data_IF_620204431112
#
_entry.id   IF_620204431112
#
_cell.length_a   1.000
_cell.length_b   1.000
_cell.length_c   1.000
_cell.angle_alpha   90.00
_cell.angle_beta   90.00
_cell.angle_gamma   90.00
#
_symmetry.space_group_name_H-M   'P 1'
#
loop_
_entity.id
_entity.type
_entity.pdbx_description
1 polymer ?
#
# COMPACT_ATOMS: atom_id res chain seq x y z
N UNK A 1 18.66 -34.75 -16.02
CA UNK A 1 18.40 -36.10 -16.15
C UNK A 1 18.41 -37.66 -14.80
N UNK A 2 18.54 -37.04 -13.77
CA UNK A 2 18.68 -37.39 -12.16
C UNK A 2 17.43 -37.03 -11.26
N UNK A 3 16.65 -36.09 -11.64
CA UNK A 3 15.76 -35.78 -11.19
C UNK A 3 14.58 -36.98 -10.35
N UNK A 4 14.57 -36.29 -9.24
CA UNK A 4 13.75 -37.70 -8.61
C UNK A 4 14.67 -38.90 -7.51
N UNK A 5 16.20 -38.49 -7.92
CA UNK A 5 17.01 -39.00 -7.50
C UNK A 5 18.03 -39.00 -6.15
N UNK A 6 17.24 -37.86 -5.19
CA UNK A 6 18.00 -37.21 -4.17
C UNK A 6 19.01 -36.45 -4.20
N UNK A 7 18.94 -35.74 -5.40
CA UNK A 7 19.84 -34.48 -5.41
C UNK A 7 20.43 -33.26 -4.75
N UNK A 8 21.59 -32.53 -4.45
CA UNK A 8 21.53 -31.20 -3.95
C UNK A 8 20.98 -30.79 -3.67
N UNK A 9 20.22 -29.81 -2.74
CA UNK A 9 18.99 -29.22 -3.19
C UNK A 9 18.18 -29.56 -3.81
N UNK A 10 17.65 -30.81 -4.58
CA UNK A 10 16.47 -31.36 -4.76
C UNK A 10 15.31 -31.05 -4.49
N UNK A 11 14.38 -30.34 -4.85
CA UNK A 11 12.81 -29.97 -4.36
C UNK A 11 12.15 -29.53 -5.20
N UNK A 12 10.56 -30.07 -4.99
CA UNK A 12 9.75 -30.04 -5.87
C UNK A 12 9.06 -28.31 -6.40
N UNK A 13 9.98 -27.02 -6.35
CA UNK A 13 9.80 -25.93 -6.66
C UNK A 13 8.58 -25.25 -7.40
N UNK A 14 8.71 -26.09 -8.65
CA UNK A 14 7.46 -25.75 -9.43
C UNK A 14 5.99 -25.93 -8.59
N UNK A 15 5.97 -26.98 -7.78
CA UNK A 15 4.63 -27.56 -6.95
C UNK A 15 4.52 -26.21 -6.02
N UNK A 16 5.65 -26.32 -5.66
CA UNK A 16 5.72 -25.25 -4.21
C UNK A 16 4.83 -23.62 -5.06
N UNK A 17 5.62 -23.39 -5.85
CA UNK A 17 5.35 -22.14 -6.31
C UNK A 17 3.65 -21.80 -7.20
N UNK A 18 3.17 -23.21 -7.35
CA UNK A 18 2.09 -22.51 -8.13
C UNK A 18 0.95 -22.36 -7.36
N UNK A 19 0.78 -22.69 -6.60
CA UNK A 19 -0.55 -21.97 -5.40
C UNK A 19 -0.32 -20.24 -5.43
N UNK A 20 0.95 -20.16 -5.43
CA UNK A 20 1.64 -18.78 -5.31
C UNK A 20 1.81 -17.83 -6.73
N UNK A 21 1.70 -18.26 -7.77
CA UNK A 21 2.15 -17.81 -9.00
C UNK A 21 1.26 -17.77 -9.99
N UNK A 22 0.72 -17.13 -10.72
CA UNK A 22 -0.19 -17.25 -11.70
C UNK A 22 0.41 -18.28 -12.85
N UNK A 23 1.59 -18.70 -12.92
CA UNK A 23 2.44 -19.58 -13.77
C UNK A 23 3.70 -20.22 -12.62
N UNK A 24 3.75 -21.41 -13.03
CA UNK A 24 4.74 -22.01 -12.44
C UNK A 24 5.18 -23.00 -13.38
N UNK A 25 6.51 -23.31 -13.81
CA UNK A 25 7.00 -24.46 -15.00
C UNK A 25 8.34 -24.40 -14.63
N UNK A 26 9.04 -25.75 -15.35
CA UNK A 26 10.28 -25.96 -15.28
C UNK A 26 10.41 -25.99 -16.49
N UNK A 27 12.24 -25.36 -16.71
CA UNK A 27 12.56 -25.20 -18.18
C UNK A 27 13.28 -26.52 -18.84
N UNK A 28 12.73 -27.14 -19.39
CA UNK A 28 12.74 -28.76 -19.86
C UNK A 28 14.23 -28.81 -20.79
N UNK A 29 14.29 -27.39 -21.73
CA UNK A 29 15.10 -27.55 -23.20
C UNK A 29 15.87 -25.87 -22.74
N UNK A 30 16.57 -25.98 -23.04
CA UNK A 30 17.66 -24.48 -23.13
C UNK A 30 17.38 -23.71 -24.20
N UNK A 31 17.14 -24.34 -25.69
CA UNK A 31 16.88 -23.78 -26.63
C UNK A 31 15.46 -22.93 -26.55
N UNK A 32 14.83 -23.40 -25.92
CA UNK A 32 13.13 -22.99 -25.45
C UNK A 32 13.19 -22.05 -23.81
N UNK A 33 14.57 -21.51 -23.57
CA UNK A 33 14.45 -20.26 -22.59
C UNK A 33 13.61 -19.52 -22.96
N UNK A 34 13.86 -18.74 -24.39
CA UNK A 34 12.96 -17.76 -24.52
C UNK A 34 11.90 -17.49 -24.75
N UNK A 35 11.12 -18.86 -25.18
CA UNK A 35 9.93 -19.43 -25.20
C UNK A 35 9.45 -19.01 -23.72
N UNK A 36 10.04 -19.53 -23.04
CA UNK A 36 9.43 -19.94 -21.52
C UNK A 36 9.57 -18.68 -20.60
N UNK A 37 10.29 -17.46 -20.96
CA UNK A 37 10.41 -16.29 -20.61
C UNK A 37 9.18 -15.23 -21.33
N UNK A 38 9.28 -15.46 -22.49
CA UNK A 38 8.12 -14.25 -23.20
C UNK A 38 6.59 -14.97 -22.26
N UNK A 39 6.46 -16.40 -22.42
CA UNK A 39 5.11 -17.01 -21.85
C UNK A 39 5.03 -16.16 -20.47
N UNK A 40 6.51 -16.47 -19.28
CA UNK A 40 5.78 -15.91 -18.31
C UNK A 40 6.24 -14.41 -17.55
N UNK A 41 6.35 -13.37 -18.65
CA UNK A 41 6.58 -12.24 -19.15
C UNK A 41 4.95 -11.57 -19.27
N UNK A 42 4.36 -12.42 -20.42
CA UNK A 42 2.78 -12.18 -20.68
C UNK A 42 1.71 -12.52 -19.93
N UNK A 43 2.04 -13.43 -19.10
CA UNK A 43 1.22 -14.15 -18.28
C UNK A 43 1.39 -13.36 -16.86
N UNK A 44 2.23 -12.91 -16.78
CA UNK A 44 2.69 -12.04 -15.29
C UNK A 44 1.66 -10.40 -15.39
N UNK A 45 2.04 -10.23 -16.79
CA UNK A 45 1.60 -8.77 -16.92
C UNK A 45 -0.18 -8.57 -17.24
N UNK A 46 -0.59 -9.55 -18.40
CA UNK A 46 -1.51 -9.97 -18.66
C UNK A 46 -3.34 -10.19 -17.73
N UNK A 47 -4.08 -9.38 -17.90
CA UNK A 47 -5.48 -9.89 -16.59
C UNK A 47 -4.93 -8.75 -15.48
N UNK A 48 -5.19 -9.49 -14.40
CA UNK A 48 -4.75 -8.90 -13.00
C UNK A 48 -3.25 -9.45 -12.93
N UNK A 49 -2.39 -8.27 -12.98
CA UNK A 49 -0.75 -8.85 -12.87
C UNK A 49 -0.38 -8.99 -11.84
N UNK A 50 0.34 -10.42 -11.34
CA UNK A 50 0.88 -11.36 -10.72
C UNK A 50 1.91 -11.65 -10.67
N UNK A 51 2.83 -12.61 -9.92
CA UNK A 51 4.13 -13.14 -10.12
C UNK A 51 3.76 -14.65 -10.82
N UNK A 52 5.23 -14.79 -11.44
CA UNK A 52 5.17 -15.96 -12.00
C UNK A 52 6.58 -16.49 -11.61
N UNK A 53 6.78 -17.96 -11.89
CA UNK A 53 8.06 -18.91 -11.28
C UNK A 53 8.27 -19.39 -12.91
N UNK A 54 9.66 -19.31 -12.83
CA UNK A 54 10.49 -20.51 -13.73
C UNK A 54 11.82 -21.24 -12.90
N UNK A 55 11.43 -22.41 -12.99
CA UNK A 55 12.79 -23.19 -12.51
C UNK A 55 13.60 -23.49 -13.50
N UNK A 56 14.82 -23.28 -13.36
CA UNK A 56 15.81 -23.72 -14.62
C UNK A 56 16.84 -24.74 -13.76
N UNK A 57 16.56 -25.99 -14.24
CA UNK A 57 17.29 -27.21 -13.53
C UNK A 57 18.97 -26.65 -13.91
N UNK A 58 19.74 -27.31 -13.08
CA UNK A 58 21.35 -27.14 -13.29
C UNK A 58 21.88 -27.57 -14.45
N UNK A 59 21.39 -29.13 -15.16
CA UNK A 59 21.60 -29.47 -16.59
C UNK A 59 21.47 -28.43 -17.36
N UNK A 60 20.66 -27.61 -17.53
CA UNK A 60 20.22 -26.84 -18.45
C UNK A 60 21.41 -25.22 -18.43
N UNK A 61 21.08 -24.57 -17.25
CA UNK A 61 22.03 -23.44 -16.64
C UNK A 61 23.37 -23.85 -17.07
N UNK A 62 24.26 -25.20 -17.11
CA UNK A 62 25.53 -25.53 -17.78
C UNK A 62 25.33 -25.98 -18.89
N UNK A 63 24.40 -25.78 -19.74
CA UNK A 63 24.11 -26.13 -21.07
C UNK A 63 24.76 -25.21 -22.08
N UNK A 64 25.66 -25.69 -22.92
CA UNK A 64 25.85 -25.06 -24.38
C UNK A 64 25.16 -24.83 -25.09
N UNK A 65 24.82 -23.96 -25.68
CA UNK A 65 23.88 -23.34 -26.68
C UNK A 65 24.56 -22.76 -28.02
N UNK A 66 24.49 -23.24 -29.10
CA UNK A 66 24.51 -22.59 -30.45
C UNK A 66 23.36 -21.51 -30.95
N UNK A 67 24.05 -20.05 -30.56
CA UNK A 67 23.14 -19.66 -30.71
C UNK A 67 22.86 -19.49 -32.27
N UNK A 68 23.63 -19.64 -33.04
CA UNK A 68 23.71 -19.79 -34.79
C UNK A 68 22.57 -21.18 -35.20
N UNK A 69 22.43 -21.98 -34.11
CA UNK A 69 21.06 -23.07 -34.34
C UNK A 69 20.13 -22.36 -34.13
N UNK A 70 19.69 -21.51 -33.93
CA UNK A 70 19.14 -20.25 -33.00
C UNK A 70 17.39 -20.86 -33.73
N UNK A 71 16.50 -21.66 -33.03
CA UNK A 71 15.43 -21.41 -32.66
C UNK A 71 15.33 -19.96 -31.85
N UNK A 72 16.37 -19.37 -31.51
CA UNK A 72 16.46 -17.92 -31.04
C UNK A 72 16.00 -17.03 -31.27
N UNK A 73 16.00 -17.53 -32.97
CA UNK A 73 15.73 -16.00 -33.61
C UNK A 73 14.20 -16.23 -34.51
N UNK A 74 13.34 -17.65 -33.30
CA UNK A 74 12.46 -17.54 -33.99
C UNK A 74 11.40 -16.43 -33.40
N UNK A 75 10.05 -15.91 -34.22
CA UNK A 75 9.22 -14.71 -33.92
C UNK A 75 8.65 -14.70 -32.82
N UNK A 76 8.67 -15.81 -31.53
CA UNK A 76 8.35 -15.69 -30.29
C UNK A 76 8.95 -14.53 -29.70
N UNK A 77 10.26 -14.11 -29.78
CA UNK A 77 10.70 -12.66 -28.73
C UNK A 77 10.22 -11.18 -29.22
N UNK A 78 9.23 -11.02 -29.17
CA UNK A 78 8.77 -9.96 -29.17
C UNK A 78 9.69 -8.40 -28.52
N UNK A 79 10.62 -8.13 -29.31
CA UNK A 79 11.50 -6.77 -28.56
C UNK A 79 11.39 -5.76 -27.92
N UNK A 80 9.73 -6.02 -28.11
CA UNK A 80 8.81 -5.00 -26.87
C UNK A 80 7.31 -5.77 -26.24
N UNK A 81 7.10 -6.03 -25.09
CA UNK A 81 5.96 -6.43 -24.39
C UNK A 81 4.73 -5.31 -25.33
N UNK A 82 3.59 -5.80 -26.42
CA UNK A 82 2.31 -5.18 -26.46
C UNK A 82 1.76 -5.10 -25.50
N UNK A 83 1.29 -4.20 -24.64
CA UNK A 83 -0.41 -4.52 -23.83
C UNK A 83 -1.25 -3.68 -24.69
N UNK A 84 -2.30 -4.42 -24.40
CA UNK A 84 -3.91 -4.18 -25.57
C UNK A 84 -4.93 -4.27 -23.97
N UNK A 85 -5.17 -2.74 -24.32
CA UNK A 85 -6.36 -2.13 -23.32
C UNK A 85 -7.36 -2.71 -23.76
N UNK A 86 -8.06 -3.04 -22.50
CA UNK A 86 -9.93 -3.45 -23.25
C UNK A 86 -10.31 -2.34 -23.23
N UNK A 87 -11.16 -2.17 -24.23
CA UNK A 87 -12.11 -1.00 -24.26
C UNK A 87 -13.47 -1.75 -23.83
N UNK A 88 -13.93 -0.56 -23.40
CA UNK A 88 -15.58 -0.91 -22.88
C UNK A 88 -16.32 -1.60 -24.34
N UNK A 89 -17.72 -2.15 -23.96
CA UNK A 89 -18.49 -2.04 -24.92
C UNK A 89 -19.57 -1.30 -24.87
N UNK A 90 -19.95 -0.38 -26.13
CA UNK A 90 -20.42 0.32 -26.08
C UNK A 90 -21.75 0.65 -25.16
N UNK A 91 -22.45 -0.52 -25.34
CA UNK A 91 -23.92 -0.35 -25.15
C UNK A 91 -24.17 -0.19 -23.34
N UNK A 92 -22.88 -1.07 -22.54
CA UNK A 92 -22.98 -1.04 -21.57
C UNK A 92 -22.16 0.35 -20.74
N UNK A 93 -20.84 0.80 -21.61
CA UNK A 93 -20.68 2.11 -20.94
C UNK A 93 -21.87 3.31 -21.06
N UNK A 94 -22.55 3.06 -22.24
CA UNK A 94 -23.76 4.28 -22.19
C UNK A 94 -24.47 4.00 -21.40
N UNK A 95 -24.88 2.88 -20.86
CA UNK A 95 -26.00 2.86 -19.34
C UNK A 95 -25.08 3.39 -18.44
N UNK A 96 -23.74 2.40 -18.06
CA UNK A 96 -22.88 2.94 -16.86
C UNK A 96 -23.12 4.60 -16.83
N UNK A 97 -22.41 5.14 -17.94
CA UNK A 97 -22.70 6.96 -17.57
C UNK A 97 -23.98 7.38 -17.58
N UNK A 98 -24.93 6.63 -17.96
CA UNK A 98 -26.42 7.39 -17.79
C UNK A 98 -26.51 7.32 -16.36
N UNK A 99 -26.18 6.07 -15.61
CA UNK A 99 -26.50 5.99 -14.17
C UNK A 99 -25.68 7.34 -13.85
N UNK A 100 -24.39 7.14 -13.89
CA UNK A 100 -23.05 8.45 -13.17
C UNK A 100 -23.67 10.00 -13.07
N UNK A 101 -24.17 10.36 -14.87
CA UNK A 101 -24.67 11.12 -14.89
C UNK A 101 -26.34 11.53 -13.75
N UNK A 102 -27.19 10.76 -13.42
CA UNK A 102 -28.18 10.79 -13.02
C UNK A 102 -27.71 10.87 -11.61
N UNK A 103 -26.67 10.70 -11.09
CA UNK A 103 -26.68 10.07 -9.69
C UNK A 103 -26.22 11.60 -9.13
N UNK A 104 -26.81 11.76 -7.52
CA UNK A 104 -26.66 12.71 -7.06
C UNK A 104 -25.48 13.09 -5.90
N UNK A 105 -24.80 11.83 -5.56
CA UNK A 105 -24.30 11.62 -4.81
C UNK A 105 -22.90 10.40 -4.71
N UNK A 106 -22.25 10.04 -6.26
CA UNK A 106 -20.99 9.37 -6.91
C UNK A 106 -19.89 9.45 -6.28
N UNK A 107 -19.29 8.46 -5.87
CA UNK A 107 -17.92 8.18 -5.05
C UNK A 107 -17.49 7.45 -6.14
N UNK A 108 -15.68 7.52 -6.09
CA UNK A 108 -15.03 6.68 -7.09
C UNK A 108 -14.05 6.24 -6.23
N UNK A 109 -13.78 4.48 -6.19
CA UNK A 109 -13.13 4.22 -5.38
C UNK A 109 -12.03 3.61 -6.33
N UNK A 110 -11.21 4.00 -6.17
CA UNK A 110 -9.54 3.88 -7.31
C UNK A 110 -8.47 2.93 -6.66
N UNK A 111 -8.89 1.39 -7.64
CA UNK A 111 -7.67 0.41 -6.96
C UNK A 111 -6.54 0.06 -7.74
N UNK A 112 -5.77 -1.02 -7.47
CA UNK A 112 -4.49 -1.19 -7.91
C UNK A 112 -4.28 -1.12 -9.42
N UNK A 113 -5.48 -1.28 -10.16
CA UNK A 113 -5.47 -1.56 -11.57
C UNK A 113 -5.25 -0.30 -12.25
N UNK A 114 -5.72 0.68 -11.75
CA UNK A 114 -5.39 2.22 -12.49
C UNK A 114 -3.94 2.60 -12.34
N UNK A 115 -3.53 2.43 -11.42
CA UNK A 115 -1.61 2.00 -11.14
C UNK A 115 -1.02 1.56 -12.15
N UNK A 116 -1.61 0.07 -12.50
CA UNK A 116 -0.91 -0.93 -13.44
C UNK A 116 -0.89 -0.60 -14.62
N UNK A 117 -2.35 0.19 -14.98
CA UNK A 117 -2.70 0.61 -16.12
C UNK A 117 -1.94 1.72 -16.51
N UNK A 118 -1.41 3.05 -15.65
CA UNK A 118 -0.40 4.01 -15.64
C UNK A 118 -1.50 5.45 -16.05
N UNK A 119 -2.36 5.55 -15.29
CA UNK A 119 -3.88 6.27 -15.68
C UNK A 119 -4.55 7.20 -14.25
N UNK A 120 -2.96 7.59 -13.74
CA UNK A 120 -3.04 8.16 -12.35
C UNK A 120 -3.66 9.55 -13.01
N UNK A 121 -3.15 10.04 -14.42
CA UNK A 121 -3.51 11.16 -14.39
C UNK A 121 -4.96 11.91 -14.69
N UNK A 122 -5.52 10.34 -16.01
CA UNK A 122 -6.90 10.53 -16.31
C UNK A 122 -8.17 10.40 -15.09
N UNK A 123 -7.37 9.70 -14.07
CA UNK A 123 -8.49 10.03 -12.97
C UNK A 123 -8.27 11.55 -12.26
N UNK A 124 -7.00 11.58 -12.15
CA UNK A 124 -6.77 13.39 -11.85
C UNK A 124 -7.90 14.55 -12.64
N UNK A 125 -7.80 14.06 -13.75
CA UNK A 125 -8.17 15.11 -14.84
C UNK A 125 -9.99 14.52 -14.97
N UNK A 126 -10.38 13.32 -14.18
CA UNK A 126 -12.42 13.26 -14.01
C UNK A 126 -12.83 14.15 -12.09
N UNK A 127 -11.04 14.10 -11.47
CA UNK A 127 -11.49 14.54 -10.48
C UNK A 127 -11.77 16.00 -10.17
N UNK A 128 -11.03 16.50 -11.21
CA UNK A 128 -10.53 18.02 -11.68
C UNK A 128 -11.89 18.49 -12.06
N UNK A 129 -11.95 18.10 -13.30
CA UNK A 129 -13.54 18.27 -14.19
C UNK A 129 -15.19 18.10 -13.76
N UNK A 130 -15.26 16.56 -13.70
CA UNK A 130 -16.19 16.24 -13.18
C UNK A 130 -16.38 16.28 -11.29
N UNK A 131 -16.17 15.88 -10.57
CA UNK A 131 -15.84 16.84 -9.20
C UNK A 131 -16.23 16.18 -8.11
N UNK A 132 -16.44 14.50 -8.86
CA UNK A 132 -17.13 13.57 -7.78
C UNK A 132 -15.34 13.25 -7.04
N UNK A 133 -15.87 12.78 -5.69
CA UNK A 133 -15.51 12.31 -4.33
C UNK A 133 -14.48 11.46 -4.75
N UNK A 134 -13.27 10.77 -4.50
CA UNK A 134 -12.31 9.44 -5.03
C UNK A 134 -11.27 9.90 -3.91
N UNK A 135 -11.50 8.05 -3.60
CA UNK A 135 -11.15 7.29 -2.62
C UNK A 135 -9.57 6.71 -3.16
N UNK A 136 -8.72 6.12 -2.35
CA UNK A 136 -8.04 4.85 -2.36
C UNK A 136 -8.08 3.75 -2.02
N UNK A 137 -8.01 2.92 -2.44
CA UNK A 137 -8.19 1.07 -1.96
C UNK A 137 -6.92 1.63 -0.89
N UNK A 138 -7.20 1.01 0.16
CA UNK A 138 -5.75 0.56 0.99
C UNK A 138 -4.83 -0.27 1.12
N UNK A 139 -4.26 -0.63 1.51
CA UNK A 139 -2.88 -1.51 1.13
C UNK A 139 -2.07 -1.12 -0.68
N UNK A 140 -2.55 -0.11 -1.23
CA UNK A 140 -2.27 -0.08 -2.45
C UNK A 140 -1.20 0.77 -2.80
N UNK A 141 -0.52 1.65 -3.89
CA UNK A 141 -0.03 2.74 -4.68
C UNK A 141 -0.99 3.59 -4.19
N UNK A 142 -0.38 4.91 -3.73
CA UNK A 142 -1.40 6.14 -3.70
C UNK A 142 -1.45 6.42 -5.10
N UNK A 143 -3.01 6.19 -5.14
CA UNK A 143 -3.35 7.11 -7.21
C UNK A 143 -2.91 8.03 -7.41
N UNK A 144 -3.17 9.36 -5.91
CA UNK A 144 -3.28 10.84 -6.45
C UNK A 144 -2.96 11.67 -5.26
N UNK A 145 -2.44 12.53 -5.45
CA UNK A 145 -1.59 13.64 -4.13
C UNK A 145 -2.84 14.74 -4.33
N UNK A 146 -2.44 15.45 -3.58
CA UNK A 146 -3.41 17.24 -3.26
C UNK A 146 -3.56 17.94 -4.21
N UNK A 147 -2.85 17.44 -5.27
CA UNK A 147 -2.89 18.71 -6.01
C UNK A 147 -4.49 18.55 -7.26
N UNK A 148 -5.49 16.56 -6.27
CA UNK A 148 -6.80 17.20 -6.98
C UNK A 148 -7.59 17.02 -5.87
N UNK A 149 -8.16 17.84 -6.19
CA UNK A 149 -8.82 19.05 -4.66
C UNK A 149 -10.11 17.53 -4.78
N UNK A 150 -10.50 16.76 -5.79
CA UNK A 150 -11.56 15.56 -5.38
C UNK A 150 -10.88 14.20 -4.90
N UNK A 151 -9.61 14.69 -4.64
CA UNK A 151 -8.84 13.15 -4.09
C UNK A 151 -8.65 13.05 -2.52
N UNK A 152 -9.67 12.37 -1.25
CA UNK A 152 -9.82 12.72 -0.54
C UNK A 152 -9.11 11.82 0.78
N UNK A 153 -8.44 10.87 0.18
CA UNK A 153 -7.93 9.98 0.76
C UNK A 153 -7.82 8.48 0.57
N UNK A 154 -7.97 7.57 1.72
CA UNK A 154 -8.25 6.20 2.04
C UNK A 154 -9.90 5.74 2.03
N UNK A 155 -10.15 4.71 1.26
CA UNK A 155 -11.03 4.10 1.69
C UNK A 155 -11.22 2.55 3.13
N UNK A 156 -10.73 3.80 4.13
CA UNK A 156 -10.75 2.47 5.38
C UNK A 156 -11.66 3.59 6.29
N UNK A 157 -12.44 2.26 6.29
CA UNK A 157 -13.54 3.06 7.54
C UNK A 157 -13.02 2.57 8.87
N UNK A 158 -12.34 2.01 9.49
CA UNK A 158 -11.83 1.99 10.32
C UNK A 158 -10.60 2.86 11.04
N UNK A 159 -9.95 3.54 10.21
CA UNK A 159 -8.98 4.42 10.24
C UNK A 159 -9.48 6.24 9.44
N UNK A 160 -10.06 5.86 9.30
CA UNK A 160 -10.49 6.91 8.53
C UNK A 160 -11.91 7.22 8.20
N UNK A 161 -12.75 7.94 9.23
CA UNK A 161 -14.13 8.29 9.17
C UNK A 161 -14.00 9.03 7.90
N UNK A 162 -13.62 10.07 6.99
CA UNK A 162 -14.52 10.73 5.77
C UNK A 162 -14.75 9.58 4.76
N UNK A 163 -14.06 8.69 4.93
CA UNK A 163 -14.57 7.53 3.64
C UNK A 163 -15.93 6.98 4.03
N UNK A 164 -15.90 6.91 5.59
CA UNK A 164 -17.56 6.00 6.14
C UNK A 164 -18.74 6.92 5.89
N UNK A 165 -18.13 8.40 5.82
CA UNK A 165 -19.46 9.45 5.74
C UNK A 165 -19.80 9.33 4.29
N UNK A 166 -18.65 9.54 3.55
CA UNK A 166 -19.00 9.57 1.90
C UNK A 166 -19.55 8.32 1.48
N UNK A 167 -19.31 6.52 2.02
CA UNK A 167 -19.69 5.55 1.90
C UNK A 167 -21.29 5.65 2.04
N UNK A 168 -21.39 5.93 3.20
CA UNK A 168 -22.80 5.68 4.25
C UNK A 168 -24.07 6.61 2.66
N UNK A 169 -23.44 7.80 3.10
CA UNK A 169 -24.29 9.00 2.20
C UNK A 169 -24.15 8.77 0.69
N UNK A 170 -23.36 7.87 -0.39
CA UNK A 170 -23.36 7.68 -1.60
C UNK A 170 -24.81 6.94 -2.36
N UNK A 171 -24.95 7.44 -3.18
CA UNK A 171 -26.20 6.69 -4.40
C UNK A 171 -25.38 6.14 -5.11
N UNK A 172 -24.34 6.30 -5.51
CA UNK A 172 -23.38 5.81 -6.90
C UNK A 172 -21.99 5.24 -6.08
N UNK A 173 -22.02 4.26 -6.12
CA UNK A 173 -20.01 3.43 -5.66
C UNK A 173 -19.61 2.89 -7.08
N UNK A 174 -18.38 4.02 -7.64
CA UNK A 174 -17.82 3.30 -8.62
C UNK A 174 -16.38 2.73 -8.34
N UNK A 175 -16.39 1.57 -7.99
CA UNK A 175 -15.40 0.57 -7.67
C UNK A 175 -14.06 0.38 -9.36
N UNK A 176 -13.09 1.37 -9.12
CA UNK A 176 -12.32 1.13 -10.61
C UNK A 176 -10.76 0.35 -10.41
N UNK A 177 -10.77 -0.62 -10.55
CA UNK A 177 -9.18 -1.75 -10.88
C UNK A 177 -8.79 -1.87 -9.19
N UNK A 178 -9.67 -2.15 -8.48
CA UNK A 178 -10.17 -2.59 -7.45
C UNK A 178 -10.99 -3.57 -6.69
N UNK A 179 -10.96 -3.94 -5.25
CA UNK A 179 -12.06 -4.94 -4.92
C UNK A 179 -12.63 -4.24 -3.48
N UNK A 180 -13.74 -4.18 -3.60
CA UNK A 180 -14.60 -4.15 -2.07
C UNK A 180 -13.92 -5.12 -1.12
N UNK A 181 -12.96 -4.96 -0.67
CA UNK A 181 -12.11 -6.09 0.80
C UNK A 181 -12.65 -5.92 2.11
N UNK A 182 -11.98 -6.25 2.99
CA UNK A 182 -12.52 -6.49 4.65
C UNK A 182 -12.05 -5.03 5.31
N UNK A 183 -11.12 -4.17 4.44
CA UNK A 183 -11.12 -2.89 5.51
C UNK A 183 -12.59 -1.77 4.57
N UNK A 184 -13.36 -2.23 3.65
CA UNK A 184 -14.79 -1.43 2.81
C UNK A 184 -15.77 -2.65 3.82
N UNK A 185 -15.72 -3.26 4.62
CA UNK A 185 -16.66 -4.06 5.15
C UNK A 185 -17.04 -4.86 4.01
N UNK A 186 -16.31 -5.32 3.38
CA UNK A 186 -16.99 -6.33 1.68
C UNK A 186 -17.70 -5.90 0.94
N UNK A 187 -18.01 -4.00 0.73
CA UNK A 187 -19.23 -3.65 0.41
C UNK A 187 -20.39 -4.07 0.76
N UNK A 188 -20.60 -4.06 2.06
CA UNK A 188 -21.89 -4.55 2.67
C UNK A 188 -22.62 -3.61 3.84
N UNK A 189 -23.81 -4.16 3.64
CA UNK A 189 -24.60 -2.66 4.85
C UNK A 189 -24.25 -2.88 5.71
N UNK A 190 -24.48 -2.26 6.86
CA UNK A 190 -24.83 -0.77 6.74
C UNK A 190 -23.78 0.66 6.00
N UNK A 191 -22.39 -0.09 5.96
CA UNK A 191 -21.15 1.08 5.66
C UNK A 191 -21.68 1.43 4.05
N UNK A 192 -21.83 0.25 3.22
CA UNK A 192 -22.65 0.66 2.00
C UNK A 192 -23.81 0.49 1.75
N UNK A 193 -25.00 1.99 1.72
CA UNK A 193 -26.25 1.24 1.74
C UNK A 193 -26.75 0.40 0.73
N UNK A 194 -28.16 -0.33 1.07
CA UNK A 194 -28.39 -1.36 -0.19
C UNK A 194 -28.88 -0.90 -1.22
N UNK A 195 -29.16 0.32 -1.11
CA UNK A 195 -30.01 1.22 -2.01
C UNK A 195 -28.71 2.03 -2.83
N UNK A 196 -27.69 1.93 -2.99
CA UNK A 196 -26.70 2.57 -3.63
C UNK A 196 -26.08 1.50 -4.77
N UNK A 197 -26.09 2.29 -6.22
CA UNK A 197 -25.71 1.50 -7.25
C UNK A 197 -24.72 0.78 -7.09
N UNK A 198 -23.53 -0.01 -7.43
CA UNK A 198 -22.32 -0.60 -7.49
C UNK A 198 -22.30 -1.06 -8.60
N UNK A 199 -21.08 0.18 -9.68
CA UNK A 199 -20.62 -0.04 -10.50
C UNK A 199 -19.33 -0.49 -10.12
N UNK A 200 -18.72 -1.96 -11.50
CA UNK A 200 -17.65 -2.43 -11.20
C UNK A 200 -16.69 -1.96 -12.48
N UNK A 201 -15.36 -1.35 -12.52
CA UNK A 201 -14.81 -1.50 -13.77
C UNK A 201 -13.90 -2.10 -13.60
N UNK A 202 -13.59 -2.85 -14.05
CA UNK A 202 -11.94 -3.59 -14.45
C UNK A 202 -11.34 -4.46 -15.45
N UNK A 203 -10.11 -4.41 -15.48
CA UNK A 203 -9.26 -5.32 -17.09
C UNK A 203 -9.79 -6.60 -16.96
N UNK A 204 -9.70 -7.10 -15.58
CA UNK A 204 -10.08 -8.80 -15.38
C UNK A 204 -11.08 -9.12 -14.70
N UNK A 205 -11.73 -10.60 -15.62
CA UNK A 205 -12.85 -11.07 -15.20
C UNK A 205 -12.50 -11.46 -13.99
N UNK A 206 -11.62 -11.54 -13.52
CA UNK A 206 -11.44 -12.70 -12.34
C UNK A 206 -11.50 -11.43 -11.15
N UNK A 207 -11.41 -10.29 -11.14
CA UNK A 207 -11.36 -9.32 -10.35
C UNK A 207 -12.83 -8.32 -10.10
N UNK A 208 -13.64 -8.51 -11.44
CA UNK A 208 -14.21 -7.60 -11.32
C UNK A 208 -15.98 -7.54 -10.51
N UNK A 209 -15.80 -8.25 -9.74
CA UNK A 209 -17.04 -8.73 -8.93
C UNK A 209 -16.85 -9.55 -7.62
N UNK A 210 -15.55 -8.80 -7.35
CA UNK A 210 -15.18 -9.47 -6.13
C UNK A 210 -16.15 -9.04 -4.74
N UNK A 211 -16.78 -9.81 -4.26
CA UNK A 211 -17.47 -10.00 -2.75
C UNK A 211 -19.06 -9.21 -2.64
N UNK A 212 -19.25 -8.22 -2.90
CA UNK A 212 -20.77 -7.50 -3.28
C UNK A 212 -21.23 -7.85 -4.98
N UNK A 213 -22.07 -8.53 -5.27
CA UNK A 213 -22.54 -8.60 -6.38
C UNK A 213 -23.01 -6.70 -7.06
N UNK A 214 -22.48 -6.39 -8.06
CA UNK A 214 -22.15 -5.01 -8.40
C UNK A 214 -24.23 -5.17 -9.18
N UNK A 215 -24.72 -3.85 -9.34
CA UNK A 215 -25.67 -3.49 -10.48
C UNK A 215 -24.97 -3.49 -11.81
N UNK A 216 -23.59 -3.00 -12.34
CA UNK A 216 -23.38 -2.99 -13.67
C UNK A 216 -21.96 -3.18 -13.28
N UNK A 217 -21.47 -3.85 -14.55
CA UNK A 217 -20.31 -4.62 -14.48
C UNK A 217 -19.63 -4.22 -16.13
N UNK A 218 -18.50 -3.51 -16.10
CA UNK A 218 -17.66 -2.72 -17.22
C UNK A 218 -16.01 -3.39 -17.11
N UNK A 219 -15.96 -4.71 -18.40
CA UNK A 219 -14.55 -5.19 -18.55
C UNK A 219 -14.32 -4.51 -19.67
N UNK A 220 -13.27 -3.11 -18.48
CA UNK A 220 -12.59 -2.37 -19.42
C UNK A 220 -11.32 -2.01 -18.98
N UNK A 221 -10.02 -1.56 -19.66
CA UNK A 221 -8.72 -0.91 -18.86
C UNK A 221 -9.21 0.78 -18.48
N UNK A 222 -8.84 0.96 -17.14
CA UNK A 222 -9.45 2.03 -16.29
C UNK A 222 -9.44 2.89 -17.44
N UNK A 223 -8.30 3.48 -17.83
CA UNK A 223 -7.97 4.42 -18.65
C UNK A 223 -9.04 4.72 -19.50
N UNK A 224 -9.24 3.65 -20.26
CA UNK A 224 -10.20 3.65 -21.19
C UNK A 224 -11.98 3.79 -20.76
N UNK A 225 -12.06 3.86 -19.86
CA UNK A 225 -13.15 3.96 -18.97
C UNK A 225 -13.21 4.96 -18.41
N UNK A 226 -12.12 6.01 -18.27
CA UNK A 226 -11.90 7.35 -17.85
C UNK A 226 -12.04 8.24 -18.92
N UNK A 227 -11.22 8.38 -19.98
CA UNK A 227 -11.46 8.70 -21.27
C UNK A 227 -12.65 8.96 -21.82
N UNK A 228 -13.19 8.15 -21.85
CA UNK A 228 -14.84 7.47 -22.41
C UNK A 228 -15.97 8.39 -21.41
N UNK A 229 -15.64 8.56 -20.12
CA UNK A 229 -16.48 9.64 -18.93
C UNK A 229 -15.72 10.67 -19.23
N UNK A 230 -14.87 11.40 -19.45
CA UNK A 230 -14.70 12.48 -19.50
C UNK A 230 -15.17 13.47 -21.03
N UNK A 231 -14.91 12.83 -22.46
CA UNK A 231 -16.01 12.84 -23.45
C UNK A 231 -17.14 12.59 -23.35
N UNK A 232 -17.80 11.86 -22.20
CA UNK A 232 -19.31 12.06 -22.54
C UNK A 232 -19.50 13.70 -21.27
N UNK A 233 -18.87 14.14 -20.70
CA UNK A 233 -18.39 15.20 -19.77
C UNK A 233 -19.49 16.17 -20.73
N UNK A 234 -18.14 16.67 -21.83
CA UNK A 234 -18.26 17.63 -22.41
C UNK A 234 -19.42 18.86 -22.36
N UNK A 235 -19.41 19.29 -21.30
CA UNK A 235 -20.06 20.43 -20.85
C UNK A 235 -21.32 20.08 -20.21
N UNK A 236 -21.84 18.57 -20.41
CA UNK A 236 -23.05 18.41 -19.77
C UNK A 236 -23.46 18.04 -18.68
N UNK A 237 -24.33 18.86 -18.14
CA UNK A 237 -24.77 18.64 -16.24
C UNK A 237 -24.80 17.33 -15.60
N UNK A 238 -23.44 16.98 -15.05
CA UNK A 238 -24.04 15.58 -14.05
C UNK A 238 -25.34 16.49 -13.03
N UNK A 239 -25.61 15.52 -12.71
CA UNK A 239 -26.68 15.60 -11.46
C UNK A 239 -26.38 15.63 -10.28
N UNK A 240 -25.37 15.59 -9.64
CA UNK A 240 -24.77 16.03 -8.85
C UNK A 240 -24.71 16.69 -7.32
N UNK A 241 -25.27 16.51 -7.13
CA UNK A 241 -25.67 17.51 -5.37
C UNK A 241 -23.98 18.60 -5.51
N UNK A 242 -25.20 19.93 -5.47
CA UNK A 242 -24.09 21.21 -5.73
C UNK A 242 -22.74 20.87 -4.80
N UNK A 243 -22.89 20.82 -3.40
CA UNK A 243 -21.92 20.88 -2.32
C UNK A 243 -21.70 19.10 -1.68
N UNK A 244 -21.78 18.21 -2.86
CA UNK A 244 -21.55 17.09 -2.39
C UNK A 244 -19.82 17.19 -2.41
N UNK A 245 -19.29 17.14 -3.14
CA UNK A 245 -17.53 17.15 -2.21
C UNK A 245 -17.08 17.84 -1.57
N UNK A 246 -18.12 19.47 -1.64
CA UNK A 246 -17.70 20.52 -0.53
C UNK A 246 -17.57 19.58 0.86
N UNK A 247 -18.65 18.97 1.10
CA UNK A 247 -19.27 18.51 2.29
C UNK A 247 -18.02 17.10 3.13
N UNK A 248 -17.92 16.67 1.21
CA UNK A 248 -16.58 15.81 1.91
C UNK A 248 -15.41 16.06 2.16
N UNK A 249 -15.10 17.21 1.99
CA UNK A 249 -13.61 17.95 2.41
C UNK A 249 -13.86 18.62 3.45
N UNK A 250 -15.24 18.96 4.08
CA UNK A 250 -15.19 19.17 5.38
C UNK A 250 -15.48 18.42 6.73
N UNK A 251 -15.97 17.00 6.08
CA UNK A 251 -15.65 15.89 6.93
C UNK A 251 -14.11 16.05 7.20
N UNK A 252 -13.36 15.71 6.02
CA UNK A 252 -11.74 15.56 6.25
C UNK A 252 -11.38 16.43 6.63
N UNK A 253 -11.64 17.89 7.09
CA UNK A 253 -11.48 18.82 8.15
C UNK A 253 -11.12 18.60 9.23
N UNK A 254 -12.69 17.82 9.38
CA UNK A 254 -13.93 17.55 10.83
C UNK A 254 -12.71 16.68 11.31
N UNK A 255 -12.11 15.64 10.81
CA UNK A 255 -11.41 14.44 11.36
C UNK A 255 -10.24 14.99 11.07
N UNK A 256 -8.99 15.81 10.73
CA UNK A 256 -8.03 16.31 10.62
C UNK A 256 -8.25 16.87 12.29
N UNK A 257 -8.36 17.78 12.37
CA UNK A 257 -9.06 18.51 13.58
C UNK A 257 -9.05 18.06 14.64
N UNK A 258 -10.07 16.76 15.03
CA UNK A 258 -10.37 16.01 15.75
C UNK A 258 -9.29 14.93 16.28
N UNK A 259 -8.58 14.29 15.46
CA UNK A 259 -7.41 13.97 15.54
C UNK A 259 -6.08 14.39 16.23
N UNK A 260 -5.91 15.75 15.47
CA UNK A 260 -4.83 16.18 16.21
C UNK A 260 -5.17 17.01 17.39
N UNK A 261 -6.32 16.96 17.86
CA UNK A 261 -7.18 17.77 18.91
C UNK A 261 -6.83 16.41 20.33
N UNK A 262 -6.99 15.25 19.63
CA UNK A 262 -7.07 14.08 20.41
C UNK A 262 -5.59 13.01 20.75
N UNK A 263 -4.68 13.62 19.77
CA UNK A 263 -3.14 13.48 20.28
C UNK A 263 -2.60 14.12 20.99
N UNK A 264 -3.38 15.84 21.06
CA UNK A 264 -2.68 16.84 22.12
C UNK A 264 -3.13 16.63 23.30
N UNK A 265 -4.36 16.11 23.67
CA UNK A 265 -5.33 16.37 25.07
C UNK A 265 -4.31 14.56 25.55
N UNK A 266 -4.44 13.80 24.44
CA UNK A 266 -3.73 12.25 25.09
C UNK A 266 -2.24 12.65 26.01
N UNK A 267 -1.19 13.38 24.71
CA UNK A 267 -0.01 13.57 25.20
C UNK A 267 -0.04 14.21 26.90
N UNK A 268 -0.87 15.14 26.22
CA UNK A 268 -0.53 16.47 27.40
C UNK A 268 -1.89 15.53 29.45
N UNK A 269 -2.12 14.06 28.79
CA UNK A 269 -2.33 13.85 30.21
C UNK A 269 -1.08 13.10 31.23
N UNK A 270 -1.30 13.08 32.60
CA UNK A 270 -0.45 12.38 32.92
C UNK A 270 0.08 11.53 33.37
N UNK A 271 -0.59 10.66 32.14
CA UNK A 271 0.03 9.13 31.99
C UNK A 271 0.61 9.25 30.83
N UNK A 272 1.09 10.26 30.59
CA UNK A 272 1.91 10.63 29.06
C UNK A 272 3.23 11.75 29.70
N UNK A 273 3.22 12.38 31.01
CA UNK A 273 3.97 12.78 31.19
C UNK A 273 5.39 12.33 31.81
N UNK A 274 7.17 12.73 31.46
CA UNK A 274 8.58 12.12 31.17
C UNK A 274 8.67 12.31 29.98
N UNK A 275 8.07 12.90 28.84
CA UNK A 275 8.62 12.68 27.38
C UNK A 275 7.67 11.56 26.48
N UNK A 276 7.35 11.18 26.72
CA UNK A 276 6.89 9.95 25.96
C UNK A 276 6.11 10.18 25.05
N UNK A 277 6.55 9.20 24.04
CA UNK A 277 6.41 10.29 22.40
C UNK A 277 5.18 9.48 21.76
N UNK A 278 4.14 9.45 21.24
CA UNK A 278 3.21 9.12 20.94
C UNK A 278 3.78 8.23 19.12
N UNK A 279 3.11 7.17 18.83
CA UNK A 279 3.16 6.64 17.71
C UNK A 279 3.14 8.09 16.44
N UNK A 280 1.56 8.06 16.56
CA UNK A 280 1.73 9.26 15.35
C UNK A 280 1.84 10.86 15.77
N UNK A 281 2.58 11.31 16.76
CA UNK A 281 3.65 12.16 16.90
C UNK A 281 4.88 12.12 16.47
N UNK A 282 5.59 10.55 16.56
CA UNK A 282 6.54 10.49 15.86
C UNK A 282 6.51 10.66 14.44
N UNK A 283 5.64 9.59 13.83
CA UNK A 283 5.18 10.12 11.86
C UNK A 283 4.84 11.20 11.61
N UNK A 284 4.01 12.05 12.51
CA UNK A 284 3.97 13.53 11.85
C UNK A 284 5.15 14.24 12.00
N UNK A 285 5.99 13.73 12.85
CA UNK A 285 7.40 14.78 12.80
C UNK A 285 8.38 14.71 11.95
N UNK A 286 8.10 13.28 11.67
CA UNK A 286 9.34 12.52 10.58
C UNK A 286 8.61 13.12 9.25
N UNK A 287 7.20 12.90 8.73
CA UNK A 287 6.94 13.52 7.71
C UNK A 287 6.58 15.01 7.79
N UNK A 288 7.01 15.88 8.50
CA UNK A 288 7.49 17.35 8.61
C UNK A 288 8.89 17.77 8.45
N UNK A 289 9.61 16.30 8.10
CA UNK A 289 11.02 16.97 7.57
C UNK A 289 10.77 16.58 6.23
N UNK A 290 10.09 15.89 5.29
CA UNK A 290 9.58 15.86 4.27
C UNK A 290 9.43 16.39 3.07
N UNK A 291 9.45 16.37 1.82
CA UNK A 291 9.12 16.95 0.83
C UNK A 291 8.40 15.81 -0.33
N UNK A 292 7.40 16.73 -0.97
CA UNK A 292 7.02 15.93 -2.49
C UNK A 292 7.79 15.34 -3.02
N UNK A 293 9.09 15.16 -3.21
CA UNK A 293 9.84 14.60 -3.71
C UNK A 293 10.66 13.37 -3.44
N UNK A 294 10.01 12.97 -2.14
CA UNK A 294 10.31 11.94 -0.67
C UNK A 294 9.80 11.15 -1.13
N UNK A 295 10.51 9.55 -0.61
CA UNK A 295 9.93 8.45 -0.99
C UNK A 295 9.61 7.90 0.82
N UNK A 296 8.79 7.61 1.38
CA UNK A 296 8.27 7.07 2.43
C UNK A 296 8.22 5.86 2.49
N UNK A 297 8.77 4.67 3.61
CA UNK A 297 8.46 3.31 3.30
C UNK A 297 7.74 2.57 4.59
N UNK A 298 6.70 2.07 4.61
CA UNK A 298 6.61 1.83 6.13
C UNK A 298 6.68 0.73 6.87
N UNK A 299 6.82 -0.18 7.56
CA UNK A 299 6.61 -1.76 8.21
C UNK A 299 6.73 -1.63 9.56
N UNK A 300 5.93 -3.17 10.14
CA UNK A 300 5.34 -2.62 11.73
C UNK A 300 3.56 -3.27 11.57
N UNK A 301 3.19 -3.41 12.64
CA UNK A 301 2.09 -3.14 13.44
C UNK A 301 1.47 -2.25 13.59
N UNK A 302 1.27 -1.91 14.62
CA UNK A 302 0.91 -0.52 15.35
C UNK A 302 1.27 0.88 14.50
N UNK A 303 2.83 0.81 14.03
CA UNK A 303 3.66 1.60 13.45
C UNK A 303 3.14 1.98 12.65
N UNK A 304 2.68 0.94 11.66
CA UNK A 304 2.46 1.02 9.90
C UNK A 304 0.90 2.07 10.19
N UNK A 305 -0.29 1.88 10.98
CA UNK A 305 -0.96 2.01 10.94
C UNK A 305 -1.25 3.31 11.56
N UNK A 306 -0.72 3.91 12.28
CA UNK A 306 -0.23 5.34 12.88
C UNK A 306 0.56 6.10 11.48
N UNK A 307 1.25 5.52 10.88
CA UNK A 307 1.89 6.16 10.26
C UNK A 307 0.85 6.65 8.84
N UNK A 308 0.20 5.73 8.56
CA UNK A 308 -0.99 6.00 7.46
C UNK A 308 -1.77 6.91 8.21
N UNK A 309 -2.08 6.99 9.31
CA UNK A 309 -3.37 8.30 10.15
C UNK A 309 -1.88 9.96 10.21
N UNK A 310 -1.18 9.58 10.26
CA UNK A 310 -0.08 10.39 9.69
C UNK A 310 -0.04 11.19 8.34
N UNK A 311 -0.14 10.04 7.26
CA UNK A 311 -0.22 10.47 5.88
C UNK A 311 -1.61 11.25 5.59
N UNK A 312 -2.28 10.77 6.51
CA UNK A 312 -3.84 11.60 5.71
C UNK A 312 -4.03 12.79 6.20
N UNK A 313 -3.47 13.20 7.64
CA UNK A 313 -3.12 14.55 8.04
C UNK A 313 -2.32 15.76 7.50
N UNK A 314 -1.27 14.81 7.12
CA UNK A 314 -0.19 15.52 6.37
C UNK A 314 -0.27 16.10 4.95
N UNK A 315 -1.26 14.98 3.91
CA UNK A 315 -2.10 15.57 2.78
C UNK A 315 -2.78 16.36 3.43
N UNK A 316 -4.06 16.39 4.00
CA UNK A 316 -4.60 17.38 4.10
C UNK A 316 -4.27 18.67 4.28
N UNK A 317 -2.82 18.18 5.24
CA UNK A 317 -2.30 19.74 5.01
C UNK A 317 -1.42 20.37 3.92
N UNK A 318 -1.46 19.86 2.52
CA UNK A 318 -0.56 19.46 1.46
C UNK A 318 0.59 19.20 1.58
N UNK A 319 1.17 18.33 1.95
CA UNK A 319 2.15 17.23 1.63
C UNK A 319 1.50 16.32 1.13
N UNK A 320 2.14 16.37 -0.49
CA UNK A 320 2.21 15.17 -1.03
C UNK A 320 3.42 14.59 -1.61
N UNK A 321 3.93 13.74 -1.10
CA UNK A 321 4.82 12.36 -1.31
C UNK A 321 4.43 12.47 -2.09
N UNK A 322 5.95 11.73 -2.94
CA UNK A 322 6.10 11.27 -4.86
C UNK A 322 5.57 9.77 -4.66
N UNK A 323 5.94 8.90 -3.54
CA UNK A 323 5.50 7.79 -3.37
C UNK A 323 5.31 7.19 -1.58
N UNK A 324 4.62 6.25 -1.50
CA UNK A 324 4.47 5.77 -0.29
C UNK A 324 4.51 4.09 -0.16
N UNK A 325 5.07 3.46 0.48
CA UNK A 325 4.99 1.96 0.07
C UNK A 325 5.06 1.21 1.39
N UNK A 326 4.28 0.06 1.69
CA UNK A 326 4.31 -0.88 2.44
C UNK A 326 3.95 -2.32 2.25
N UNK A 327 4.14 -3.50 3.37
CA UNK A 327 3.92 -4.36 2.94
C UNK A 327 3.02 -5.06 2.22
N UNK A 328 2.02 -4.01 2.04
CA UNK A 328 0.30 -4.39 1.47
C UNK A 328 -0.61 -5.15 1.88
N UNK A 329 -1.50 -5.82 1.64
CA UNK A 329 -2.71 -6.71 2.22
C UNK A 329 -2.16 -7.93 3.30
N UNK A 330 -0.97 -8.50 2.51
CA UNK A 330 -0.03 -9.77 3.46
C UNK A 330 0.45 -9.06 4.77
N UNK A 331 0.82 -8.17 4.91
CA UNK A 331 0.65 -7.29 6.17
C UNK A 331 2.35 -8.21 6.76
N UNK A 332 3.42 -8.18 5.77
CA UNK A 332 4.72 -9.51 5.79
C UNK A 332 5.80 -7.90 7.30
N UNK A 333 6.08 -8.29 7.76
CA UNK A 333 7.10 -7.84 8.56
C UNK A 333 8.49 -7.68 8.20
N UNK A 334 9.05 -7.47 8.04
CA UNK A 334 10.79 -7.36 7.92
C UNK A 334 10.93 -6.46 6.32
N UNK A 335 10.10 -6.27 5.62
CA UNK A 335 10.24 -6.11 4.56
C UNK A 335 10.59 -4.89 3.99
N UNK A 336 10.40 -3.66 5.25
CA UNK A 336 10.62 -2.45 5.21
C UNK A 336 12.05 -2.28 4.21
N UNK A 337 13.04 -2.61 5.13
CA UNK A 337 14.63 -2.08 4.89
C UNK A 337 14.94 -2.65 3.19
N UNK A 338 14.21 -3.76 2.87
CA UNK A 338 14.56 -4.20 1.67
C UNK A 338 13.72 -3.11 0.49
N UNK A 339 12.63 -2.64 0.90
CA UNK A 339 12.08 -1.50 0.13
C UNK A 339 12.73 -0.62 -0.10
N UNK A 340 13.14 0.01 1.25
CA UNK A 340 13.81 1.62 1.34
C UNK A 340 15.66 1.22 -0.07
N UNK A 341 15.73 0.01 -0.31
CA UNK A 341 16.91 -0.38 -0.60
C UNK A 341 16.58 -0.11 -1.86
N UNK A 342 15.57 -0.70 -2.42
CA UNK A 342 15.12 -1.32 -3.93
C UNK A 342 15.01 0.68 -4.25
N UNK A 343 14.45 1.39 -3.47
CA UNK A 343 13.17 2.67 -3.80
C UNK A 343 14.69 3.66 -3.72
N UNK A 344 16.04 3.73 -3.19
CA UNK A 344 17.08 4.43 -3.06
C UNK A 344 17.86 4.17 -4.76
N UNK A 345 17.91 2.71 -4.64
CA UNK A 345 18.74 2.20 -5.96
C UNK A 345 18.21 2.54 -7.19
N UNK A 346 16.77 2.85 -7.12
CA UNK A 346 16.12 3.20 -8.38
C UNK A 346 15.98 4.55 -8.38
N UNK A 347 15.67 5.57 -7.44
CA UNK A 347 15.87 7.02 -7.43
C UNK A 347 17.39 7.26 -6.51
N UNK A 348 18.20 7.48 -7.08
CA UNK A 348 19.59 7.94 -6.35
C UNK A 348 19.15 9.21 -5.82
N UNK A 349 18.42 10.67 -6.69
CA UNK A 349 18.30 11.52 -6.01
C UNK A 349 17.40 11.81 -4.94
N UNK A 350 16.32 10.94 -4.68
CA UNK A 350 15.35 11.23 -3.31
C UNK A 350 15.70 10.62 -1.80
N UNK A 351 15.04 11.47 -1.24
CA UNK A 351 15.30 10.91 0.25
C UNK A 351 14.39 9.75 0.57
N UNK A 352 15.15 8.85 0.80
CA UNK A 352 14.24 7.64 1.24
C UNK A 352 14.10 7.40 3.19
N UNK A 353 12.89 7.80 3.57
CA UNK A 353 12.51 7.86 4.75
C UNK A 353 11.99 5.83 4.65
N UNK A 354 12.36 5.17 5.56
CA UNK A 354 11.40 3.83 6.77
C UNK A 354 11.56 4.77 8.48
N UNK A 355 10.09 4.50 8.22
CA UNK A 355 9.16 4.20 9.48
C UNK A 355 9.10 2.94 9.75
N UNK A 356 9.67 1.98 10.97
CA UNK A 356 10.04 0.42 11.11
C UNK A 356 9.50 0.59 12.52
N UNK A 357 8.64 -0.44 13.09
CA UNK A 357 8.82 -0.76 14.62
C UNK A 357 9.75 -1.55 14.53
N UNK A 358 10.41 -1.31 15.78
CA UNK A 358 11.30 -2.44 16.77
C UNK A 358 11.50 -4.12 16.25
N UNK A 359 10.32 -4.60 16.43
CA UNK A 359 10.13 -6.23 16.13
C UNK A 359 10.14 -6.58 14.14
N UNK A 360 9.48 -5.16 13.76
CA UNK A 360 9.60 -5.54 12.09
C UNK A 360 11.12 -5.18 11.69
N UNK A 361 11.88 -4.32 12.39
CA UNK A 361 13.28 -4.02 11.85
C UNK A 361 14.34 -5.23 12.32
N UNK A 362 13.45 -6.20 13.21
CA UNK A 362 14.20 -7.25 14.03
C UNK A 362 14.15 -8.21 13.20
N UNK A 363 12.97 -8.37 12.47
CA UNK A 363 12.50 -9.50 11.47
C UNK A 363 13.38 -9.56 9.95
N UNK A 364 13.91 -7.99 9.71
CA UNK A 364 14.78 -8.02 8.01
C UNK A 364 15.80 -7.15 7.89
N UNK A 365 16.38 -6.48 9.44
CA UNK A 365 16.97 -5.06 9.72
C UNK A 365 18.73 -5.14 9.18
N UNK A 366 18.89 -6.99 9.08
CA UNK A 366 20.13 -7.12 8.68
C UNK A 366 20.50 -7.27 7.54
N UNK A 367 19.36 -6.66 6.36
CA UNK A 367 20.03 -6.38 5.05
C UNK A 367 20.21 -4.54 4.93
N UNK A 368 20.41 -4.20 6.11
CA UNK A 368 20.93 -3.37 5.72
C UNK A 368 22.03 -2.71 5.28
N UNK A 369 23.11 -4.27 5.52
CA UNK A 369 24.63 -3.95 5.10
C UNK A 369 24.66 -3.52 3.99
N UNK A 370 23.34 -3.69 3.03
CA UNK A 370 23.74 -3.69 1.45
C UNK A 370 23.75 -2.24 1.67
N UNK A 371 23.23 -1.74 2.39
CA UNK A 371 23.23 -0.29 2.09
C UNK A 371 24.87 0.80 2.42
N UNK A 372 25.09 -0.04 3.35
CA UNK A 372 26.18 0.16 3.80
C UNK A 372 27.99 -0.01 2.18
N UNK A 373 27.47 -1.42 1.94
CA UNK A 373 28.09 -2.10 0.88
C UNK A 373 28.24 -0.91 -0.71
N UNK A 374 26.98 -0.33 -0.43
CA UNK A 374 26.43 -0.05 -1.77
C UNK A 374 26.51 1.39 -1.44
N UNK A 375 26.55 2.19 -0.53
CA UNK A 375 26.39 3.62 -0.26
C UNK A 375 24.98 4.23 -0.52
N UNK A 376 24.09 3.54 -0.27
CA UNK A 376 23.01 3.81 -0.04
C UNK A 376 22.30 4.50 1.01
N UNK A 377 22.41 6.06 0.61
CA UNK A 377 21.79 6.45 2.03
C UNK A 377 20.40 6.53 2.08
N UNK A 378 19.75 5.71 3.08
CA UNK A 378 18.52 5.86 3.37
C UNK A 378 18.48 5.72 5.23
N UNK A 379 17.38 6.40 5.13
CA UNK A 379 17.17 6.98 6.64
C UNK A 379 16.38 6.15 7.59
N UNK A 380 16.79 5.52 8.50
CA UNK A 380 15.50 4.90 8.86
C UNK A 380 15.31 5.13 10.55
N UNK A 381 13.64 5.51 10.71
CA UNK A 381 13.27 5.91 12.04
C UNK A 381 12.76 4.72 12.36
N UNK A 382 13.19 4.16 13.75
CA UNK A 382 13.04 2.86 14.51
C UNK A 382 11.80 3.05 15.45
N UNK A 383 10.44 2.85 15.66
CA UNK A 383 9.35 3.48 16.65
C UNK A 383 9.76 2.04 17.84
N UNK A 384 10.75 2.14 18.55
CA UNK A 384 10.69 1.47 19.56
C UNK A 384 10.15 1.59 20.73
N UNK A 385 9.57 0.61 21.13
CA UNK A 385 8.22 0.64 22.43
C UNK A 385 8.74 -0.38 22.68
N UNK A 386 9.45 -1.33 22.35
CA UNK A 386 10.27 -2.16 23.25
C UNK A 386 9.41 -3.52 23.76
N UNK A 387 8.75 -3.52 22.11
CA UNK A 387 7.88 -4.85 21.41
C UNK A 387 7.13 -5.37 20.47
N UNK A 388 6.65 -6.71 20.59
CA UNK A 388 5.59 -6.53 19.28
C UNK A 388 4.30 -6.01 20.03
N UNK A 389 4.21 -4.54 20.07
CA UNK A 389 3.34 -3.59 20.60
C UNK A 389 1.32 -4.28 20.48
N UNK A 390 1.44 -4.38 18.85
CA UNK A 390 0.03 -4.94 18.50
C UNK A 390 -0.08 -6.15 18.71
N UNK A 391 0.64 -7.00 18.88
CA UNK A 391 0.15 -8.52 19.66
C UNK A 391 0.02 -8.15 21.12
N UNK A 392 1.10 -7.52 22.37
CA UNK A 392 0.98 -7.79 23.48
C UNK A 392 -0.47 -6.75 23.68
N UNK A 393 -1.09 -5.90 23.22
CA UNK A 393 -2.15 -4.77 23.01
C UNK A 393 -3.79 -6.39 23.00
N UNK A 394 -3.34 -6.78 22.03
CA UNK A 394 -4.52 -7.51 22.17
C UNK A 394 -4.71 -8.85 22.90
N UNK A 395 -3.46 -9.03 23.30
CA UNK A 395 -3.10 -10.19 24.53
C UNK A 395 -4.15 -10.10 25.56
N UNK A 396 -3.34 -8.59 26.10
CA UNK A 396 -3.79 -8.05 27.47
C UNK A 396 -5.47 -7.56 27.30
N UNK A 397 -6.28 -7.56 26.00
CA UNK A 397 -7.13 -7.44 25.85
C UNK A 397 -8.19 -8.46 26.18
N UNK A 398 -7.29 -9.91 26.20
CA UNK A 398 -8.17 -11.38 25.26
C UNK A 398 -7.78 -11.70 26.88
N UNK A 399 -6.95 -11.99 27.56
CA UNK A 399 -6.91 -12.24 29.42
C UNK A 399 -6.97 -11.58 30.25
N UNK A 400 -7.98 -12.52 30.90
CA UNK A 400 -8.90 -11.20 31.84
C UNK A 400 -7.75 -10.84 32.77
N UNK A 401 -6.95 -10.78 32.93
CA UNK A 401 -6.10 -10.36 33.96
C UNK A 401 -5.24 -9.30 33.47
N UNK A 402 -5.14 -9.61 32.06
CA UNK A 402 -4.54 -8.08 31.39
C UNK A 402 -3.09 -8.67 31.08
N UNK A 403 -2.97 -9.94 31.06
CA UNK A 403 -1.18 -10.26 30.60
C UNK A 403 -0.83 -10.56 29.44
N UNK A 404 0.18 -10.27 28.95
CA UNK A 404 1.09 -11.04 28.11
C UNK A 404 2.37 -11.54 28.20
N UNK A 405 2.23 -12.47 27.13
CA UNK A 405 3.86 -12.95 26.81
C UNK A 405 4.47 -13.23 25.55
N UNK A 406 5.76 -13.52 25.66
CA UNK A 406 6.83 -13.36 24.70
C UNK A 406 6.42 -12.52 23.42
N UNK A 407 6.20 -11.15 24.03
CA UNK A 407 5.98 -10.11 22.92
C UNK A 407 6.85 -9.01 23.53
N UNK A 408 8.06 -9.48 24.70
CA UNK A 408 8.83 -8.08 25.31
C UNK A 408 9.80 -8.21 24.71
N UNK A 409 11.05 -6.85 24.04
CA UNK A 409 12.52 -6.97 23.78
C UNK A 409 13.15 -5.83 25.14
N UNK A 410 14.30 -6.79 25.26
CA UNK A 410 14.67 -5.67 26.15
C UNK A 410 15.28 -4.75 25.08
N UNK A 411 16.11 -3.66 25.67
CA UNK A 411 16.19 -2.59 25.24
C UNK A 411 17.42 -2.88 24.30
N UNK A 412 17.19 -2.59 22.84
CA UNK A 412 18.37 -2.30 21.80
C UNK A 412 18.45 -1.32 21.40
N UNK A 413 20.18 -1.14 21.30
CA UNK A 413 20.57 0.45 20.71
C UNK A 413 20.52 0.12 19.49
N UNK A 414 19.32 0.21 18.48
CA UNK A 414 19.67 0.40 17.67
C UNK A 414 20.31 1.05 16.70
N UNK A 415 20.49 2.72 17.10
CA UNK A 415 21.15 3.40 16.39
C UNK A 415 22.66 3.18 16.75
N UNK A 416 22.91 2.27 17.88
CA UNK A 416 24.40 2.26 18.14
C UNK A 416 25.03 0.90 16.61
N UNK A 417 24.35 0.21 16.19
CA UNK A 417 24.57 -0.99 15.24
C UNK A 417 24.69 -0.47 14.17
N UNK A 418 24.51 1.28 13.70
CA UNK A 418 24.74 1.93 12.46
C UNK A 418 26.06 2.42 12.73
N UNK A 419 26.24 3.25 13.80
CA UNK A 419 27.59 3.67 14.46
C UNK A 419 28.52 2.93 14.26
N UNK A 420 28.09 1.61 14.53
CA UNK A 420 29.00 0.24 14.52
C UNK A 420 29.92 -0.13 13.23
N UNK A 421 28.51 -0.20 12.25
CA UNK A 421 28.72 -0.04 11.35
C UNK A 421 29.37 1.07 9.96
N UNK A 422 29.59 2.08 10.37
CA UNK A 422 30.14 3.42 9.80
C UNK A 422 29.15 4.53 9.60
N UNK A 423 27.85 3.90 9.68
CA UNK A 423 27.12 5.10 9.38
C UNK A 423 26.63 6.32 10.53
N UNK A 424 25.14 6.86 10.73
CA UNK A 424 25.12 7.41 11.18
C UNK A 424 23.83 7.25 12.38
N UNK A 425 24.37 7.25 13.36
CA UNK A 425 22.98 6.79 15.04
C UNK A 425 22.88 8.04 15.81
N UNK A 426 21.53 7.65 16.49
CA UNK A 426 21.02 8.92 17.10
C UNK A 426 20.17 7.78 17.72
N UNK A 427 20.37 8.28 19.07
CA UNK A 427 18.84 7.78 20.36
C UNK A 427 17.97 9.60 20.53
N UNK A 428 16.81 9.04 20.57
CA UNK A 428 15.57 9.91 20.72
C UNK A 428 14.65 9.99 21.52
N UNK A 429 14.54 10.76 22.79
CA UNK A 429 13.76 10.26 23.59
C UNK A 429 12.86 11.58 24.34
N UNK A 430 12.94 12.31 23.73
CA UNK A 430 12.07 13.35 23.94
C UNK A 430 11.11 13.88 22.60
N UNK A 431 10.13 14.16 22.20
CA UNK A 431 9.94 14.50 21.00
C UNK A 431 10.17 16.35 20.48
N UNK A 432 10.49 16.62 21.21
CA UNK A 432 11.06 18.14 20.53
C UNK A 432 12.55 17.94 19.64
N UNK A 433 13.01 16.67 19.75
CA UNK A 433 14.22 16.58 19.01
C UNK A 433 13.72 15.73 18.09
N UNK A 434 12.62 14.72 17.86
CA UNK A 434 12.71 14.18 16.55
C UNK A 434 12.99 14.75 15.37
N UNK A 435 12.25 15.96 14.61
CA UNK A 435 12.72 16.76 13.30
C UNK A 435 14.15 16.71 13.88
N UNK A 436 14.72 17.87 14.76
CA UNK A 436 16.50 17.90 14.56
C UNK A 436 17.08 16.54 14.25
N UNK A 437 16.80 15.63 14.46
CA UNK A 437 17.58 13.86 14.80
C UNK A 437 17.21 13.65 13.21
N UNK A 438 15.87 13.59 12.71
CA UNK A 438 15.60 13.33 11.38
C UNK A 438 16.71 13.85 10.42
N UNK A 439 16.70 15.43 10.60
CA UNK A 439 17.41 15.89 9.68
C UNK A 439 18.57 16.09 9.76
N UNK A 440 19.48 16.21 10.88
CA UNK A 440 21.12 15.33 11.28
C UNK A 440 21.02 14.01 10.16
N UNK A 441 19.57 13.21 10.59
CA UNK A 441 20.37 11.79 9.40
C UNK A 441 20.44 11.92 7.96
N UNK A 442 19.44 12.89 7.57
CA UNK A 442 19.23 13.08 6.20
C UNK A 442 20.72 13.54 5.65
N UNK A 443 21.10 14.54 6.14
CA UNK A 443 22.07 15.62 6.14
C UNK A 443 23.32 14.91 6.14
N UNK A 444 23.34 13.99 6.88
CA UNK A 444 24.59 13.05 7.37
C UNK A 444 25.01 12.41 5.26
N UNK A 445 24.06 12.03 4.83
CA UNK A 445 24.64 11.53 3.42
C UNK A 445 24.85 9.85 3.28
N UNK A 446 24.53 9.45 4.64
CA UNK A 446 24.91 7.76 5.41
C UNK A 446 23.83 7.45 5.26
N UNK A 447 23.97 5.91 5.20
CA UNK A 447 22.79 5.12 5.98
C UNK A 447 22.58 4.97 7.38
N UNK A 448 21.42 5.59 7.71
CA UNK A 448 21.08 6.59 8.87
C UNK A 448 20.10 5.35 10.05
N UNK A 449 19.93 5.73 11.40
CA UNK A 449 19.21 4.82 11.86
C UNK A 449 18.83 6.09 13.15
N UNK A 450 17.27 6.54 12.94
CA UNK A 450 17.04 7.48 14.24
C UNK A 450 16.33 6.54 14.90
N UNK A 451 16.94 6.38 16.34
CA UNK A 451 15.86 5.23 17.61
C UNK A 451 15.58 5.64 18.06
N UNK A 452 13.86 5.96 18.25
CA UNK A 452 13.12 6.67 19.03
C UNK A 452 12.58 6.01 19.84
N UNK A 453 12.78 5.93 21.45
CA UNK A 453 11.72 5.82 22.28
C UNK A 453 10.73 5.89 22.38
N UNK A 454 9.96 5.23 21.88
CA UNK A 454 7.94 5.40 21.82
C UNK A 454 7.21 4.87 23.13
N UNK A 455 6.39 5.19 23.40
CA UNK A 455 5.09 4.37 23.87
C UNK A 455 4.17 3.51 22.92
N UNK A 456 4.12 2.41 23.53
CA UNK A 456 3.45 1.49 22.87
C UNK A 456 1.49 2.18 23.05
N UNK A 457 0.56 1.95 21.59
CA UNK A 457 -0.78 2.71 21.73
C UNK A 457 -1.11 1.81 20.73
N UNK A 458 -1.93 1.16 21.21
CA UNK A 458 -2.59 0.39 20.10
C UNK A 458 -3.65 1.85 18.91
N UNK A 459 -3.11 1.31 17.56
CA UNK A 459 -4.49 1.93 16.64
C UNK A 459 -5.73 1.72 16.14
N UNK A 460 -6.47 2.69 16.24
CA UNK A 460 -7.63 2.45 15.76
C UNK A 460 -8.64 0.79 14.87
N UNK A 461 -7.43 0.68 14.06
CA UNK A 461 -7.91 -0.43 13.26
C UNK A 461 -7.40 -1.93 14.25
N UNK A 462 -6.54 -2.02 14.83
CA UNK A 462 -6.43 -3.05 15.67
C UNK A 462 -7.02 -3.03 16.89
N UNK A 463 -7.42 -1.71 17.58
CA UNK A 463 -8.59 -1.62 18.48
C UNK A 463 -9.89 -2.33 17.83
N UNK A 464 -10.62 -1.53 16.57
CA UNK A 464 -11.94 -2.59 15.92
C UNK A 464 -11.80 -3.62 15.61
N UNK A 465 -10.89 -4.10 15.60
CA UNK A 465 -10.62 -6.11 15.13
C UNK A 465 -10.57 -6.56 16.87
N UNK A 466 -9.91 -6.13 17.88
CA UNK A 466 -9.91 -6.86 18.79
C UNK A 466 -11.71 -6.91 19.32
N UNK A 467 -12.39 -6.18 19.28
CA UNK A 467 -13.79 -5.85 19.63
C UNK A 467 -14.28 -6.48 19.16
N UNK A 468 -14.36 -6.72 17.94
CA UNK A 468 -14.97 -7.81 17.24
C UNK A 468 -14.91 -8.85 17.44
N UNK A 469 -13.99 -9.59 18.00
CA UNK A 469 -13.49 -10.98 18.22
C UNK A 469 -13.43 -11.77 19.39
N UNK A 470 -13.90 -10.25 20.38
CA UNK A 470 -14.74 -10.16 22.01
C UNK A 470 -16.00 -10.69 21.94
N UNK A 471 -16.62 -9.84 20.89
CA UNK A 471 -18.05 -10.15 20.17
C UNK A 471 -18.46 -11.82 20.15
N UNK A 472 -17.52 -12.35 18.86
CA UNK A 472 -18.04 -13.50 18.84
C UNK A 472 -17.33 -14.72 19.14
N UNK A 473 -16.56 -14.74 20.61
CA UNK A 473 -16.36 -15.32 21.40
C UNK A 473 -17.28 -15.66 22.77
N UNK A 474 -18.42 -15.03 22.67
CA UNK A 474 -19.50 -14.88 23.93
C UNK A 474 -21.09 -15.86 22.95
N UNK A 475 -20.72 -15.63 22.04
CA UNK A 475 -21.84 -16.40 21.06
C UNK A 475 -21.22 -18.18 20.38
#
# INVERSE_FOLDING_TARGET
KKQGAGGFKEIDDVSIARPLTKYSASITDGNRIPEFVDRAWRIATSGYPGPVHLSMPVDIMFSSFDESASDMERPFTRKEPKTYKAWPEPSALNEIIGIIKSSKKPIIIGGHGIWWSKNEDLLKQVGDEIKIPIFNVPYHQKLLNENCKAFLGLADVHQYHPSKFAFNESDCIIMVGGRLDNQMNFGNPPLFPASSRLICVNGSHEEIEFNRAADHLLLSDPGAFFECLLESYNGDKFSLEKDWLAKNIEERKKWVTASVNNLVETTNSPAWSGGKIHPLELSLSVQKCMTDQDILVFDGGNTHFWSEIAVNIMASNGLALSQIMHPGSYSMLGVGVSFALSAKRLNKEKTIVLISGDGAFLSGGLSIETAFQENLPIVIIIDNNGGLDCISQQQERLFKDGSHFATDFRDIPFHGMFEGMGGYGELVTHKDEIQGAVRRAIDSGKPACVNVKTKGVISPIVAATSDKRDKASIE
#
